data_IF_735369739430
#
_entry.id   IF_735369739430
#
_cell.length_a   1.000
_cell.length_b   1.000
_cell.length_c   1.000
_cell.angle_alpha   90.00
_cell.angle_beta   90.00
_cell.angle_gamma   90.00
#
_symmetry.space_group_name_H-M   'P 1'
#
loop_
_entity.id
_entity.type
_entity.pdbx_description
1 polymer ?
#
# COMPACT_ATOMS: atom_id res chain seq x y z
N UNK A 1 5.17 7.88 2.65
CA UNK A 1 4.28 6.36 3.60
C UNK A 1 3.12 7.22 4.34
N UNK A 2 2.23 5.95 4.86
CA UNK A 2 1.27 6.34 5.73
C UNK A 2 1.58 6.02 7.56
N UNK A 3 2.25 6.41 8.23
CA UNK A 3 2.29 6.09 9.50
C UNK A 3 0.96 5.69 10.51
N UNK A 4 1.37 4.67 11.30
CA UNK A 4 0.94 4.40 12.10
C UNK A 4 0.95 4.54 13.79
N UNK A 5 1.97 5.85 14.39
CA UNK A 5 1.96 5.97 15.56
C UNK A 5 3.39 5.32 15.91
N UNK A 6 2.86 4.23 16.76
CA UNK A 6 4.43 3.99 17.65
C UNK A 6 4.80 2.46 16.55
N UNK A 7 3.53 2.18 15.47
CA UNK A 7 4.29 0.87 15.14
C UNK A 7 4.73 1.37 13.66
N UNK A 8 5.29 -0.02 12.73
CA UNK A 8 5.64 0.69 11.28
C UNK A 8 4.55 0.98 10.70
N UNK A 9 4.93 1.62 9.66
CA UNK A 9 3.88 2.13 8.64
C UNK A 9 3.11 1.36 7.79
N UNK A 10 2.10 1.94 7.64
CA UNK A 10 1.12 0.94 6.06
C UNK A 10 1.48 1.23 4.79
N UNK A 11 2.06 0.08 4.38
CA UNK A 11 2.35 0.38 3.13
C UNK A 11 1.23 -0.29 1.63
N UNK A 12 0.37 -0.10 2.23
CA UNK A 12 -0.36 0.02 0.77
C UNK A 12 -0.80 1.06 -0.36
N UNK A 13 0.42 1.79 0.23
CA UNK A 13 0.19 3.34 -0.25
C UNK A 13 1.91 3.56 -0.07
N UNK A 14 3.53 3.70 -0.97
CA UNK A 14 4.11 4.44 -0.50
C UNK A 14 4.37 5.03 -1.81
N UNK A 15 5.23 6.37 -1.78
CA UNK A 15 6.14 7.31 -2.83
C UNK A 15 7.39 7.18 -2.70
N UNK A 16 7.81 6.97 -3.68
CA UNK A 16 9.54 7.29 -3.72
C UNK A 16 9.54 8.09 -4.83
N UNK A 17 10.42 9.39 -3.96
CA UNK A 17 11.21 10.26 -5.17
C UNK A 17 12.73 9.94 -5.55
N UNK A 18 12.27 9.09 -7.17
CA UNK A 18 13.32 8.97 -7.84
C UNK A 18 14.49 9.25 -8.08
N UNK A 19 15.01 10.71 -8.27
CA UNK A 19 15.80 12.03 -7.68
C UNK A 19 15.96 11.97 -6.05
N UNK A 20 15.96 11.00 -5.71
CA UNK A 20 16.56 11.38 -3.98
C UNK A 20 17.95 10.36 -3.66
N UNK A 21 18.98 11.43 -3.17
CA UNK A 21 20.31 10.62 -3.64
C UNK A 21 20.43 9.05 -2.75
N UNK A 22 19.36 9.07 -1.78
CA UNK A 22 19.20 7.41 -1.27
C UNK A 22 18.17 6.45 -1.75
N UNK A 23 17.46 6.94 -2.40
CA UNK A 23 15.90 5.79 -2.89
C UNK A 23 16.86 4.70 -3.64
N UNK A 24 18.13 5.37 -4.08
CA UNK A 24 18.93 3.47 -5.11
C UNK A 24 19.36 2.63 -3.91
N UNK A 25 20.16 3.03 -2.46
CA UNK A 25 20.82 2.61 -1.89
C UNK A 25 19.63 1.89 -0.94
N UNK A 26 18.40 2.33 -0.80
CA UNK A 26 17.12 2.26 -0.02
C UNK A 26 16.69 0.68 -0.67
N UNK A 27 16.56 0.97 -2.25
CA UNK A 27 15.44 0.08 -3.11
C UNK A 27 16.64 -1.57 -3.07
N UNK A 28 18.26 -1.05 -3.12
CA UNK A 28 19.01 -2.31 -2.94
C UNK A 28 18.69 -2.89 -1.79
N UNK A 29 19.26 -2.56 -0.75
CA UNK A 29 18.50 -2.68 0.75
C UNK A 29 17.74 -3.11 0.70
N UNK A 30 16.68 -3.15 0.52
CA UNK A 30 15.42 -3.94 0.20
C UNK A 30 15.20 -4.84 -0.27
N UNK A 31 15.60 -4.91 -1.83
CA UNK A 31 16.17 -6.03 -2.58
C UNK A 31 17.21 -7.23 -1.72
N UNK A 32 18.26 -6.44 -1.57
CA UNK A 32 19.41 -7.65 -1.00
C UNK A 32 18.26 -8.43 0.30
N UNK A 33 17.73 -8.13 0.61
CA UNK A 33 17.15 -8.54 1.86
C UNK A 33 16.06 -9.87 1.55
N UNK A 34 15.96 -9.80 0.37
CA UNK A 34 14.61 -10.79 0.21
C UNK A 34 15.97 -11.88 -0.89
N UNK A 35 16.57 -11.20 -2.14
CA UNK A 35 17.58 -12.50 -2.51
C UNK A 35 18.54 -13.13 -2.08
N UNK A 36 18.94 -12.72 -1.03
CA UNK A 36 20.35 -13.38 0.37
C UNK A 36 19.59 -13.56 1.31
N UNK A 37 17.99 -14.03 1.52
CA UNK A 37 17.06 -14.76 2.49
C UNK A 37 17.84 -14.00 4.68
N UNK A 38 18.08 -12.81 3.82
CA UNK A 38 18.55 -12.30 4.89
C UNK A 38 17.20 -11.53 6.02
N UNK A 39 16.34 -11.08 5.02
CA UNK A 39 14.61 -11.07 5.52
C UNK A 39 14.74 -12.15 6.93
N UNK A 40 15.29 -13.55 7.21
CA UNK A 40 14.45 -14.75 8.38
C UNK A 40 15.73 -14.02 8.96
N UNK A 41 16.51 -13.28 9.46
CA UNK A 41 16.93 -12.54 10.68
C UNK A 41 15.83 -11.34 11.17
N UNK A 42 15.24 -10.79 10.81
CA UNK A 42 14.50 -9.58 10.98
C UNK A 42 13.28 -10.18 11.97
N UNK A 43 12.54 -9.83 12.74
CA UNK A 43 11.78 -10.01 13.79
C UNK A 43 10.28 -10.38 13.17
N UNK A 44 9.90 -9.58 11.92
CA UNK A 44 8.57 -9.99 11.09
C UNK A 44 9.06 -9.83 9.96
N UNK A 45 8.34 -10.25 9.30
CA UNK A 45 8.87 -10.75 7.49
C UNK A 45 7.31 -10.08 6.79
N UNK A 46 6.87 -8.95 7.18
CA UNK A 46 5.79 -8.51 6.28
C UNK A 46 6.23 -7.08 5.93
N UNK A 47 6.03 -6.43 4.68
CA UNK A 47 5.89 -5.86 4.26
C UNK A 47 6.43 -4.26 4.91
N UNK A 48 5.30 -4.18 5.14
CA UNK A 48 5.70 -3.40 6.51
C UNK A 48 6.38 -3.10 7.43
N UNK A 49 6.70 -4.07 7.91
CA UNK A 49 7.75 -3.97 9.16
C UNK A 49 9.21 -3.92 8.10
N UNK A 50 9.11 -4.76 7.33
CA UNK A 50 10.53 -4.80 6.26
C UNK A 50 10.96 -3.34 5.91
N UNK A 51 9.77 -2.56 5.29
CA UNK A 51 10.10 -1.34 4.77
C UNK A 51 10.14 -0.27 5.92
N UNK A 52 10.11 -0.64 7.07
CA UNK A 52 10.34 0.51 8.18
C UNK A 52 11.97 0.00 8.42
N UNK A 53 12.32 -1.08 8.73
CA UNK A 53 13.47 -1.03 9.45
C UNK A 53 14.26 -0.50 7.89
N UNK A 54 14.05 -0.88 6.18
CA UNK A 54 14.71 0.13 5.47
C UNK A 54 14.89 1.85 5.93
N UNK A 55 13.76 2.33 6.09
CA UNK A 55 13.65 3.55 6.21
C UNK A 55 14.52 4.14 7.41
N UNK A 56 14.48 3.21 8.55
CA UNK A 56 15.31 3.54 9.67
C UNK A 56 16.88 3.43 9.49
N UNK A 57 17.63 2.40 8.52
CA UNK A 57 18.71 2.25 8.06
C UNK A 57 19.29 2.89 7.07
N UNK A 58 18.25 3.07 6.52
CA UNK A 58 18.92 4.25 4.83
C UNK A 58 18.80 5.57 5.15
N UNK A 59 17.67 5.49 5.41
CA UNK A 59 17.05 7.51 5.50
C UNK A 59 16.11 7.38 6.40
N UNK A 60 16.72 7.48 7.68
CA UNK A 60 15.73 7.89 8.96
C UNK A 60 14.79 9.17 8.98
N UNK A 61 15.56 10.18 8.32
CA UNK A 61 14.89 11.35 8.56
C UNK A 61 14.70 11.90 6.87
N UNK A 62 14.53 10.90 6.06
CA UNK A 62 14.10 11.42 4.54
C UNK A 62 12.88 11.34 4.52
N UNK A 63 11.80 10.61 5.17
CA UNK A 63 10.73 10.06 4.99
C UNK A 63 9.34 11.01 5.38
N UNK A 64 7.99 11.09 4.50
CA UNK A 64 6.97 12.15 4.68
C UNK A 64 6.19 11.22 5.22
N UNK A 65 5.90 11.23 6.35
CA UNK A 65 4.27 10.98 7.09
C UNK A 65 3.20 11.53 6.96
N UNK A 66 2.12 11.03 5.55
CA UNK A 66 1.05 11.50 5.38
C UNK A 66 0.07 10.97 6.20
N UNK A 67 0.44 10.03 6.86
CA UNK A 67 -1.06 9.38 7.98
C UNK A 67 -0.89 9.99 8.95
N UNK A 68 0.08 10.61 9.51
CA UNK A 68 0.01 11.29 10.96
C UNK A 68 -1.03 12.01 11.44
N UNK A 69 -1.56 11.03 12.61
CA UNK A 69 -2.69 11.16 13.23
C UNK A 69 -4.05 10.59 12.71
N UNK A 70 -3.85 9.81 11.04
CA UNK A 70 -4.89 9.38 10.54
C UNK A 70 -5.16 7.97 11.26
N UNK A 71 -4.23 6.75 11.23
CA UNK A 71 -4.22 5.84 12.52
C UNK A 71 -4.46 5.80 13.82
N UNK A 72 -4.53 7.07 14.58
CA UNK A 72 -4.56 6.83 15.69
C UNK A 72 -5.84 6.39 16.50
N UNK A 73 -5.97 6.31 17.87
CA UNK A 73 -6.93 5.53 18.36
C UNK A 73 -8.04 4.22 17.82
N UNK A 74 -7.30 3.33 17.05
CA UNK A 74 -7.78 1.77 16.08
C UNK A 74 -8.16 2.39 15.33
N UNK A 75 -8.65 3.82 14.17
CA UNK A 75 -8.79 3.95 13.23
C UNK A 75 -8.10 3.59 11.90
N UNK A 76 -8.26 3.02 11.17
CA UNK A 76 -7.26 2.63 9.74
C UNK A 76 -6.67 3.96 9.11
N UNK A 77 -5.20 3.91 9.07
CA UNK A 77 -4.67 4.91 8.64
C UNK A 77 -4.95 5.31 7.67
N UNK A 78 -4.84 4.38 6.60
CA UNK A 78 -4.97 4.63 4.94
C UNK A 78 -6.13 5.41 4.85
N UNK A 79 -7.81 4.41 4.75
CA UNK A 79 -8.79 5.59 4.86
C UNK A 79 -9.19 6.76 5.59
N UNK A 80 -8.41 6.89 6.58
CA UNK A 80 -8.75 8.08 7.20
C UNK A 80 -7.47 9.09 6.88
N UNK A 81 -6.45 8.57 6.15
CA UNK A 81 -5.67 9.87 6.03
C UNK A 81 -6.02 10.83 4.38
N UNK A 82 -5.61 11.54 3.50
CA UNK A 82 -5.78 12.49 2.51
C UNK A 82 -6.28 11.91 1.74
N UNK A 83 -5.61 10.35 1.71
CA UNK A 83 -5.82 9.24 0.46
C UNK A 83 -7.40 8.50 0.57
N UNK A 84 -8.00 8.16 1.71
CA UNK A 84 -9.14 8.22 1.78
C UNK A 84 -9.97 9.21 1.42
N UNK A 85 -10.23 10.11 1.26
CA UNK A 85 -10.95 11.00 -0.10
C UNK A 85 -11.18 10.16 -1.51
N UNK A 86 -10.01 9.62 -1.97
CA UNK A 86 -10.22 9.21 -3.43
C UNK A 86 -9.77 7.88 -3.26
N UNK A 87 -9.82 6.79 -2.39
CA UNK A 87 -9.36 5.57 -2.38
C UNK A 87 -9.89 4.79 -1.03
N UNK A 88 -10.29 3.40 -1.13
CA UNK A 88 -10.46 2.81 0.00
C UNK A 88 -9.36 1.60 -0.37
N UNK A 89 -9.26 1.48 1.08
CA UNK A 89 -8.21 -0.26 1.53
C UNK A 89 -9.24 -1.20 1.99
N UNK A 90 -9.43 -1.94 0.90
CA UNK A 90 -9.85 -3.16 1.15
C UNK A 90 -9.26 -4.28 2.40
N UNK A 91 -9.00 -4.04 3.58
CA UNK A 91 -8.51 -5.18 4.37
C UNK A 91 -9.71 -6.02 5.21
N UNK A 92 -9.77 -7.13 5.95
CA UNK A 92 -10.74 -7.49 6.35
C UNK A 92 -12.09 -7.71 6.29
N UNK A 93 -13.08 -7.43 7.02
CA UNK A 93 -13.97 -7.38 6.68
C UNK A 93 -14.81 -6.62 5.42
N UNK A 94 -14.05 -5.32 5.64
CA UNK A 94 -14.29 -4.31 4.54
C UNK A 94 -14.32 -5.42 2.84
N UNK A 95 -13.46 -6.50 2.36
CA UNK A 95 -13.49 -6.83 1.14
C UNK A 95 -14.60 -7.50 1.23
N UNK A 96 -15.18 -8.06 2.05
CA UNK A 96 -16.48 -8.68 1.83
C UNK A 96 -18.08 -7.56 1.71
N UNK A 97 -18.05 -6.55 2.17
CA UNK A 97 -18.49 -5.41 2.34
C UNK A 97 -18.19 -4.36 1.22
N UNK A 98 -17.67 -4.50 0.24
CA UNK A 98 -17.10 -3.53 -0.62
C UNK A 98 -16.73 -2.25 -0.53
N UNK A 99 -16.73 -1.88 0.73
CA UNK A 99 -16.76 -0.74 1.15
C UNK A 99 -16.22 -0.75 2.75
N UNK A 100 -15.86 0.61 3.01
CA UNK A 100 -15.33 1.20 4.57
C UNK A 100 -16.82 0.90 4.92
N UNK A 101 -16.83 0.81 6.50
CA UNK A 101 -18.09 1.24 7.10
C UNK A 101 -18.17 2.04 8.10
N UNK A 102 -18.96 3.08 8.14
CA UNK A 102 -18.95 4.63 9.15
C UNK A 102 -18.17 4.48 10.55
N UNK A 103 -18.07 3.08 11.01
CA UNK A 103 -17.60 2.88 11.85
C UNK A 103 -15.55 2.77 11.97
N UNK A 104 -15.15 2.66 10.58
CA UNK A 104 -14.07 2.03 10.33
C UNK A 104 -12.90 3.78 10.04
N UNK A 105 -14.30 5.05 10.07
CA UNK A 105 -13.89 6.38 9.78
C UNK A 105 -13.68 7.10 10.74
N UNK A 106 -12.88 8.21 11.00
CA UNK A 106 -12.59 8.97 12.33
C UNK A 106 -13.42 10.07 12.13
N UNK A 107 -14.05 10.66 11.11
CA UNK A 107 -14.64 11.58 10.93
C UNK A 107 -16.02 11.18 9.85
N UNK A 108 -17.00 11.95 9.77
CA UNK A 108 -17.94 11.77 8.47
C UNK A 108 -17.59 12.14 6.92
N UNK A 109 -17.52 11.15 5.94
CA UNK A 109 -17.50 11.53 4.90
C UNK A 109 -17.95 12.23 4.25
N UNK A 110 -17.75 12.96 3.39
CA UNK A 110 -18.82 13.86 1.87
C UNK A 110 -19.85 12.84 1.54
N UNK A 111 -21.20 13.31 1.34
CA UNK A 111 -22.30 12.74 0.84
C UNK A 111 -21.52 11.80 -1.11
N UNK A 112 -21.00 12.45 -1.64
CA UNK A 112 -20.51 12.50 -2.98
C UNK A 112 -19.66 11.22 -2.48
N UNK A 113 -18.94 11.29 -1.52
CA UNK A 113 -17.84 9.93 -1.25
C UNK A 113 -18.45 8.41 -1.30
N UNK A 114 -19.76 8.71 -0.32
CA UNK A 114 -20.69 7.50 -0.13
C UNK A 114 -21.37 7.63 -1.55
N UNK A 115 -21.66 8.01 -2.46
CA UNK A 115 -22.21 7.87 -3.69
C UNK A 115 -21.76 7.11 -4.51
N UNK A 116 -20.27 7.77 -4.77
CA UNK A 116 -18.92 7.35 -5.77
C UNK A 116 -18.59 5.47 -4.86
N UNK A 117 -18.85 5.35 -3.90
CA UNK A 117 -18.45 4.17 -3.18
C UNK A 117 -19.32 2.82 -3.27
N UNK A 118 -21.09 3.42 -3.04
CA UNK A 118 -22.62 2.64 -3.70
C UNK A 118 -22.31 2.31 -5.28
N UNK A 119 -22.10 3.01 -5.96
CA UNK A 119 -22.03 2.76 -7.37
C UNK A 119 -20.31 2.43 -8.17
N UNK A 120 -19.45 1.78 -7.43
CA UNK A 120 -18.12 1.58 -7.50
C UNK A 120 -18.20 0.39 -7.92
N UNK A 121 -18.27 -0.09 -9.14
CA UNK A 121 -17.90 -1.13 -9.99
C UNK A 121 -16.49 -1.18 -10.53
N UNK A 122 -15.46 -2.18 -9.60
CA UNK A 122 -14.16 -2.36 -9.88
C UNK A 122 -14.04 -2.70 -11.12
N UNK A 123 -14.54 -3.05 -12.07
CA UNK A 123 -14.90 -4.00 -13.24
C UNK A 123 -15.68 -3.25 -14.57
N UNK A 124 -16.15 -1.55 -13.98
CA UNK A 124 -16.55 -0.93 -14.94
C UNK A 124 -15.75 -1.20 -15.99
N UNK A 125 -15.88 -1.12 -17.23
CA UNK A 125 -15.09 -0.52 -18.56
C UNK A 125 -13.70 -1.56 -18.64
N UNK A 126 -13.83 -2.85 -17.35
CA UNK A 126 -12.72 -3.00 -18.50
C UNK A 126 -13.25 -4.72 -18.36
N UNK A 127 -12.83 -4.88 -20.11
CA UNK A 127 -13.20 -5.78 -20.70
C UNK A 127 -11.94 -7.53 -20.26
N UNK A 128 -12.71 -7.89 -19.86
CA UNK A 128 -11.45 -9.39 -19.15
C UNK A 128 -11.48 -9.98 -20.73
N UNK A 129 -10.61 -10.36 -21.27
CA UNK A 129 -10.24 -10.74 -22.12
C UNK A 129 -9.11 -11.96 -21.74
N UNK A 130 -9.83 -13.41 -21.53
CA UNK A 130 -9.60 -14.42 -21.21
C UNK A 130 -8.34 -14.63 -21.97
N UNK A 131 -7.90 -14.35 -23.20
CA UNK A 131 -6.97 -15.26 -24.09
C UNK A 131 -6.07 -13.77 -23.49
N UNK A 132 -6.19 -12.69 -23.77
CA UNK A 132 -5.29 -11.65 -22.57
C UNK A 132 -4.77 -12.10 -21.37
N UNK A 133 -5.60 -12.72 -20.67
CA UNK A 133 -4.69 -13.02 -19.48
C UNK A 133 -4.31 -14.45 -19.30
N UNK A 134 -4.20 -15.20 -20.34
CA UNK A 134 -3.51 -16.27 -20.79
C UNK A 134 -1.76 -16.00 -20.99
N UNK A 135 -2.70 -14.77 -22.19
CA UNK A 135 -1.35 -14.51 -22.61
C UNK A 135 -0.04 -14.00 -21.54
N UNK A 136 -0.41 -13.11 -20.75
CA UNK A 136 0.08 -12.63 -19.89
C UNK A 136 1.03 -13.73 -19.19
N UNK A 137 0.13 -14.06 -18.62
CA UNK A 137 0.81 -15.61 -17.75
C UNK A 137 1.83 -16.39 -18.66
N UNK A 138 1.36 -16.84 -19.39
CA UNK A 138 2.48 -17.10 -20.67
C UNK A 138 3.70 -16.86 -20.68
N UNK A 139 3.93 -15.11 -21.04
CA UNK A 139 4.59 -14.66 -21.31
C UNK A 139 5.70 -14.17 -19.66
N UNK A 140 5.07 -13.90 -18.80
CA UNK A 140 5.59 -13.81 -17.37
C UNK A 140 6.44 -15.15 -17.48
N UNK A 141 5.38 -16.44 -17.43
CA UNK A 141 6.51 -17.79 -17.26
C UNK A 141 7.68 -18.25 -18.06
N UNK A 142 7.66 -17.75 -19.45
CA UNK A 142 8.63 -17.56 -20.23
C UNK A 142 9.40 -16.59 -20.19
N UNK A 143 9.74 -15.96 -18.53
CA UNK A 143 10.25 -14.47 -18.66
C UNK A 143 10.64 -13.69 -19.31
N UNK A 144 9.83 -13.57 -20.30
CA UNK A 144 9.34 -12.56 -21.30
C UNK A 144 9.07 -11.28 -20.57
N UNK A 145 10.11 -9.76 -20.32
CA UNK A 145 9.66 -8.54 -19.66
C UNK A 145 8.99 -8.15 -20.86
N UNK A 146 7.93 -7.54 -20.68
CA UNK A 146 7.20 -6.85 -21.43
C UNK A 146 7.54 -5.49 -21.60
N UNK A 147 7.71 -4.51 -22.92
CA UNK A 147 8.24 -3.54 -23.42
C UNK A 147 7.35 -2.50 -22.46
#
# INVERSE_FOLDING_TARGET
FLGRGEKYPECGWVCYNKKHPKVTDFMKYWTDLYVNDTIFKELEWHDSYVFWQCVKRIAPNDGADIGKGAGAKGHHVFINSVLGGYVDHMKGKRKVLGKSSKSDLRGERKEQYWKNVENYDPFRGVKFDPKQAEDIVSKVAKGEQGN
#
